data_IF_593742517337
#
_entry.id   IF_593742517337
#
_cell.length_a   1.000
_cell.length_b   1.000
_cell.length_c   1.000
_cell.angle_alpha   90.00
_cell.angle_beta   90.00
_cell.angle_gamma   90.00
#
_symmetry.space_group_name_H-M   'P 1'
#
loop_
_entity.id
_entity.type
_entity.pdbx_description
1 polymer ?
#
# COMPACT_ATOMS: atom_id res chain seq x y z
N UNK A 1 15.96 2.62 -12.04
CA UNK A 1 15.68 1.45 -10.84
C UNK A 1 15.65 2.58 -9.65
N UNK A 2 14.42 2.41 -9.15
CA UNK A 2 13.52 3.10 -7.77
C UNK A 2 12.79 2.02 -7.10
N UNK A 3 12.46 0.87 -7.52
CA UNK A 3 11.51 -0.28 -7.37
C UNK A 3 11.42 -0.47 -5.73
N UNK A 4 12.93 -1.20 -5.37
CA UNK A 4 12.99 -1.26 -4.35
C UNK A 4 12.63 -0.73 -2.68
N UNK A 5 12.90 0.30 -2.81
CA UNK A 5 12.82 1.21 -1.37
C UNK A 5 11.08 1.26 -1.32
N UNK A 6 9.63 0.99 -2.23
CA UNK A 6 8.55 0.99 -1.90
C UNK A 6 7.63 0.09 -1.69
N UNK A 7 8.59 -1.38 -2.14
CA UNK A 7 8.29 -2.58 -1.78
C UNK A 7 8.82 -2.86 -0.26
N UNK A 8 10.22 -2.44 -0.03
CA UNK A 8 10.52 -2.55 1.49
C UNK A 8 9.44 -1.99 2.62
N UNK A 9 9.11 -0.47 2.08
CA UNK A 9 8.57 0.33 2.64
C UNK A 9 7.11 -0.39 3.14
N UNK A 10 6.70 -1.10 1.59
CA UNK A 10 5.50 -1.81 2.08
C UNK A 10 5.32 -2.89 2.99
N UNK A 11 6.47 -3.73 2.87
CA UNK A 11 6.52 -5.26 3.65
C UNK A 11 6.86 -4.34 4.85
N UNK A 12 7.39 -3.83 5.33
CA UNK A 12 7.99 -3.31 6.75
C UNK A 12 6.76 -2.77 7.45
N UNK A 13 5.68 -2.02 6.76
CA UNK A 13 4.38 -1.26 7.09
C UNK A 13 3.20 -2.43 7.61
N UNK A 14 3.81 -3.48 6.68
CA UNK A 14 2.60 -4.92 6.89
C UNK A 14 3.14 -5.61 8.04
N UNK A 15 4.71 -5.60 8.08
CA UNK A 15 5.14 -6.67 9.26
C UNK A 15 4.77 -6.22 10.40
N UNK A 16 5.39 -4.79 10.67
CA UNK A 16 4.59 -3.91 12.17
C UNK A 16 3.20 -4.08 12.53
N UNK A 17 2.34 -4.15 11.58
CA UNK A 17 0.81 -3.82 11.30
C UNK A 17 -0.15 -5.36 11.81
N UNK A 18 0.98 -6.18 11.26
CA UNK A 18 0.16 -7.78 11.52
C UNK A 18 0.83 -7.85 12.95
N UNK A 19 2.24 -7.49 13.62
CA UNK A 19 2.18 -7.36 14.76
C UNK A 19 1.18 -6.99 16.00
N UNK A 20 0.96 -5.69 15.32
CA UNK A 20 0.45 -5.11 16.47
C UNK A 20 -1.43 -5.19 16.51
N UNK A 21 -1.70 -5.95 15.48
CA UNK A 21 -2.81 -6.55 15.30
C UNK A 21 -2.91 -7.34 16.66
N UNK A 22 -1.96 -8.01 16.90
CA UNK A 22 -1.55 -8.95 18.10
C UNK A 22 -1.39 -8.48 19.12
N UNK A 23 -1.18 -6.88 19.59
CA UNK A 23 -0.46 -6.13 20.69
C UNK A 23 -1.47 -4.81 20.86
N UNK A 24 -1.48 -5.27 21.80
CA UNK A 24 -2.76 -4.30 22.21
C UNK A 24 -1.80 -2.66 22.50
N UNK A 25 -2.31 -1.42 21.83
CA UNK A 25 -2.31 -0.07 22.31
C UNK A 25 -0.52 0.63 21.50
N UNK A 26 0.19 0.22 20.78
CA UNK A 26 1.03 1.33 20.82
C UNK A 26 1.05 2.87 20.36
N UNK A 27 1.77 3.79 20.82
CA UNK A 27 1.91 5.49 20.22
C UNK A 27 1.96 5.52 18.77
N UNK A 28 1.35 5.80 18.14
CA UNK A 28 1.51 6.31 16.88
C UNK A 28 3.38 6.61 15.99
N UNK A 29 4.07 7.29 16.79
CA UNK A 29 5.41 7.62 17.25
C UNK A 29 6.05 6.33 17.01
N UNK A 30 6.00 5.30 18.28
CA UNK A 30 6.34 4.09 18.50
C UNK A 30 6.49 3.24 17.36
N UNK A 31 5.03 3.25 16.80
CA UNK A 31 4.52 2.31 15.42
C UNK A 31 5.26 3.00 14.06
N UNK A 32 5.38 3.49 14.20
CA UNK A 32 5.89 4.11 13.17
C UNK A 32 7.54 4.54 13.34
N UNK A 33 8.68 4.28 14.57
CA UNK A 33 9.75 4.06 14.59
C UNK A 33 10.11 2.57 14.54
N UNK A 34 9.51 1.48 14.63
CA UNK A 34 9.16 0.19 14.77
C UNK A 34 9.23 -0.09 12.90
N UNK A 35 8.39 0.61 12.03
CA UNK A 35 8.47 0.52 10.46
C UNK A 35 9.40 1.21 10.26
N UNK A 36 10.31 2.07 10.92
CA UNK A 36 11.55 2.57 10.28
C UNK A 36 12.81 1.58 10.03
N UNK A 37 12.81 0.68 11.50
CA UNK A 37 13.28 -0.32 11.86
C UNK A 37 13.56 -1.40 11.14
N UNK A 38 12.52 -1.64 10.80
CA UNK A 38 11.87 -3.12 10.08
C UNK A 38 12.21 -2.42 7.87
N UNK A 39 12.26 -1.40 7.71
CA UNK A 39 12.98 -0.60 6.81
C UNK A 39 13.91 -0.71 6.55
N UNK A 40 14.65 -0.32 7.31
CA UNK A 40 16.29 -0.45 7.22
C UNK A 40 17.41 -1.71 7.27
N UNK A 41 16.33 -2.61 8.24
CA UNK A 41 16.96 -4.29 7.98
C UNK A 41 16.05 -4.71 6.35
N UNK A 42 15.08 -4.42 6.10
CA UNK A 42 14.68 -4.91 4.49
C UNK A 42 15.46 -4.62 3.50
N UNK A 43 16.26 -3.42 4.10
CA UNK A 43 16.85 -2.70 3.26
C UNK A 43 18.57 -3.32 3.03
N UNK A 44 18.85 -3.59 4.34
CA UNK A 44 19.86 -3.76 4.21
C UNK A 44 20.15 -5.28 3.75
N UNK A 45 18.99 -6.00 4.44
CA UNK A 45 19.39 -7.39 3.24
C UNK A 45 19.14 -7.49 1.82
N UNK A 46 18.59 -6.63 1.40
CA UNK A 46 18.44 -6.50 -0.06
C UNK A 46 20.08 -5.85 -0.55
N UNK A 47 20.95 -5.53 0.03
CA UNK A 47 22.46 -4.68 0.08
C UNK A 47 22.03 -3.04 -0.32
N UNK A 48 20.60 -2.57 0.00
CA UNK A 48 20.61 -1.27 -0.39
C UNK A 48 21.08 -0.58 1.19
N UNK A 49 21.65 0.65 0.96
CA UNK A 49 22.24 1.86 1.94
C UNK A 49 20.89 2.76 2.01
N UNK A 50 20.14 3.00 2.47
CA UNK A 50 18.89 3.72 3.10
C UNK A 50 19.06 4.34 4.04
N UNK A 51 19.50 5.71 4.05
CA UNK A 51 18.65 6.30 5.40
C UNK A 51 17.48 7.33 5.05
N UNK A 52 16.63 7.39 5.88
CA UNK A 52 15.41 7.58 6.07
C UNK A 52 15.03 8.01 7.10
N UNK A 53 14.30 8.79 7.52
CA UNK A 53 13.52 9.62 8.68
C UNK A 53 12.19 9.06 8.42
N UNK A 54 11.62 8.99 9.71
CA UNK A 54 10.46 9.11 9.98
C UNK A 54 8.80 9.52 9.04
N UNK A 55 9.07 11.20 9.68
CA UNK A 55 8.71 11.79 8.41
C UNK A 55 8.48 11.51 6.88
N UNK A 56 9.83 11.09 6.28
CA UNK A 56 10.05 10.84 4.76
C UNK A 56 9.21 9.36 4.33
N UNK A 57 8.98 8.49 5.44
CA UNK A 57 8.26 7.00 5.00
C UNK A 57 7.13 7.49 5.33
N UNK A 58 6.38 8.26 6.40
CA UNK A 58 5.25 8.48 5.91
C UNK A 58 4.29 9.10 5.24
N UNK A 59 5.41 9.88 4.57
CA UNK A 59 4.50 11.03 3.48
C UNK A 59 4.88 9.88 2.16
N UNK A 60 5.71 9.43 1.94
CA UNK A 60 6.09 8.00 1.08
C UNK A 60 4.59 6.68 0.86
N UNK A 61 4.64 6.20 2.13
CA UNK A 61 3.69 5.64 2.55
C UNK A 61 2.13 5.90 1.95
N UNK A 62 2.12 7.60 2.77
CA UNK A 62 0.64 8.27 2.45
C UNK A 62 0.29 8.56 0.98
N UNK A 63 0.85 8.58 0.34
CA UNK A 63 1.17 8.52 -1.17
C UNK A 63 0.83 7.50 -1.67
N UNK A 64 1.59 6.33 -1.57
CA UNK A 64 1.37 5.23 -2.25
C UNK A 64 -0.17 4.21 -1.51
N UNK A 65 -0.24 4.67 -0.41
CA UNK A 65 -2.02 3.85 0.27
C UNK A 65 -2.72 4.58 -0.69
N UNK A 66 -2.95 6.04 -0.28
CA UNK A 66 -4.15 7.03 -1.22
C UNK A 66 -3.69 6.34 -2.51
N UNK A 67 -2.71 5.83 -3.49
CA UNK A 67 -2.99 5.63 -4.40
C UNK A 67 -3.56 4.12 -4.68
N UNK A 68 -2.96 3.43 -3.76
CA UNK A 68 -4.05 1.76 -3.59
C UNK A 68 -5.18 1.62 -3.33
N UNK A 69 -5.47 2.85 -2.53
CA UNK A 69 -6.85 2.94 -2.60
C UNK A 69 -7.93 3.02 -3.26
N UNK A 70 -7.50 4.63 -4.11
CA UNK A 70 -8.37 5.30 -5.38
C UNK A 70 -8.23 3.73 -6.02
N UNK A 71 -6.80 2.98 -6.80
CA UNK A 71 -7.49 2.19 -7.72
C UNK A 71 -8.07 0.83 -7.43
N UNK A 72 -8.25 0.19 -6.23
CA UNK A 72 -9.02 -0.51 -5.55
C UNK A 72 -10.50 -0.34 -5.48
N UNK A 73 -10.82 1.11 -5.19
CA UNK A 73 -12.23 1.84 -5.56
C UNK A 73 -12.42 1.56 -7.08
N UNK A 74 -11.56 2.25 -7.88
CA UNK A 74 -11.49 1.79 -9.40
C UNK A 74 -12.02 0.38 -9.76
N UNK A 75 -11.14 -0.53 -9.06
CA UNK A 75 -10.99 -2.00 -9.31
C UNK A 75 -12.40 -2.78 -9.20
N UNK A 76 -12.81 -2.14 -8.00
CA UNK A 76 -14.44 -2.70 -7.13
C UNK A 76 -15.32 -2.58 -8.36
N UNK A 77 -16.01 -0.70 -8.42
CA UNK A 77 -16.51 -0.55 -9.63
C UNK A 77 -16.27 -0.89 -11.00
N UNK A 78 -15.56 -1.42 -11.62
CA UNK A 78 -15.36 -2.15 -12.77
C UNK A 78 -15.95 -3.75 -12.60
N UNK A 79 -15.15 -4.06 -11.46
CA UNK A 79 -16.00 -5.25 -11.20
C UNK A 79 -17.87 -5.31 -11.21
N UNK A 80 -18.19 -4.27 -10.51
CA UNK A 80 -19.57 -4.08 -10.30
C UNK A 80 -20.15 -3.94 -11.57
N UNK A 81 -19.45 -3.88 -12.98
CA UNK A 81 -20.54 -3.57 -14.20
C UNK A 81 -21.05 -4.43 -14.10
N UNK A 82 -21.72 -4.69 -15.83
CA UNK A 82 -21.79 -5.69 -16.85
C UNK A 82 -20.55 -6.44 -16.97
N UNK A 83 -20.22 -7.26 -16.18
CA UNK A 83 -18.77 -8.76 -16.71
C UNK A 83 -18.95 -9.13 -18.29
N UNK A 84 -20.40 -9.33 -18.64
CA UNK A 84 -20.36 -10.05 -19.52
C UNK A 84 -19.10 -9.95 -20.63
N UNK A 85 -18.92 -10.62 -20.95
CA UNK A 85 -17.44 -10.75 -22.04
C UNK A 85 -15.71 -9.85 -21.94
N UNK A 86 -15.38 -9.63 -20.18
CA UNK A 86 -14.41 -8.98 -20.00
C UNK A 86 -13.70 -9.94 -19.26
N UNK A 87 -12.40 -10.05 -19.71
CA UNK A 87 -11.26 -10.90 -19.16
C UNK A 87 -11.10 -10.13 -17.98
N UNK A 88 -9.89 -10.59 -17.32
CA UNK A 88 -9.32 -10.42 -16.36
C UNK A 88 -8.13 -8.92 -16.49
N UNK A 89 -7.48 -9.17 -18.04
CA UNK A 89 -7.04 -8.29 -18.30
C UNK A 89 -7.21 -6.71 -18.71
N UNK A 90 -9.07 -7.22 -19.09
CA UNK A 90 -9.57 -6.37 -19.17
C UNK A 90 -9.95 -5.39 -18.05
N UNK A 91 -10.40 -5.98 -17.06
CA UNK A 91 -10.32 -5.26 -15.85
C UNK A 91 -9.43 -4.74 -14.87
N UNK A 92 -7.80 -4.89 -15.08
CA UNK A 92 -6.83 -4.14 -14.88
C UNK A 92 -6.76 -2.96 -15.59
N UNK A 93 -6.79 -3.22 -16.98
CA UNK A 93 -6.68 -1.98 -17.84
C UNK A 93 -7.32 -0.75 -17.44
N UNK A 94 -8.82 -1.40 -17.38
CA UNK A 94 -10.04 -0.49 -17.11
C UNK A 94 -9.93 0.46 -15.40
N UNK A 95 -9.48 -0.52 -14.79
CA UNK A 95 -9.76 0.10 -13.45
C UNK A 95 -8.23 0.87 -13.90
N UNK A 96 -6.83 0.80 -14.32
CA UNK A 96 -5.93 1.81 -14.53
C UNK A 96 -6.52 2.92 -15.09
N UNK A 97 -7.29 3.13 -16.22
CA UNK A 97 -7.97 4.00 -17.30
C UNK A 97 -8.86 4.97 -16.04
N UNK A 98 -9.80 4.06 -15.40
CA UNK A 98 -10.18 4.93 -14.25
C UNK A 98 -9.23 5.87 -13.18
N UNK A 99 -8.37 5.26 -12.92
CA UNK A 99 -7.32 5.91 -11.93
C UNK A 99 -6.75 6.90 -12.22
N UNK A 100 -6.23 6.59 -13.53
CA UNK A 100 -5.96 8.36 -14.37
C UNK A 100 -6.73 9.17 -14.61
N UNK A 101 -8.04 9.13 -15.20
CA UNK A 101 -9.02 9.66 -15.36
C UNK A 101 -9.82 10.41 -13.83
N UNK A 102 -8.91 9.81 -12.60
CA UNK A 102 -9.05 11.00 -11.56
C UNK A 102 -8.05 11.76 -11.55
N UNK A 103 -7.28 12.16 -11.85
CA UNK A 103 -6.36 12.85 -11.84
C UNK A 103 -5.15 12.33 -10.46
N UNK A 104 -4.56 11.18 -10.66
CA UNK A 104 -3.60 10.73 -9.56
C UNK A 104 -2.05 10.22 -10.56
N UNK A 105 -2.10 10.57 -11.79
CA UNK A 105 -1.01 10.33 -12.34
C UNK A 105 -0.87 8.79 -12.73
N UNK A 106 0.13 8.82 -13.71
CA UNK A 106 0.18 7.20 -14.39
C UNK A 106 0.53 6.05 -13.27
N UNK A 107 -0.64 4.68 -13.17
CA UNK A 107 -0.39 3.88 -12.11
C UNK A 107 0.82 3.46 -12.08
N UNK A 108 1.64 3.24 -10.97
CA UNK A 108 2.96 2.76 -10.80
C UNK A 108 2.67 1.81 -9.72
N UNK A 109 1.94 1.79 -9.02
CA UNK A 109 1.67 1.31 -7.35
C UNK A 109 1.85 -0.50 -7.62
N UNK A 110 1.65 -1.00 -8.58
CA UNK A 110 1.44 -2.25 -8.94
C UNK A 110 1.95 -3.48 -7.88
N UNK A 111 3.10 -3.76 -7.80
CA UNK A 111 3.81 -4.36 -6.63
C UNK A 111 3.05 -3.96 -5.03
N UNK A 112 2.96 -3.00 -4.61
CA UNK A 112 2.46 -2.25 -4.04
C UNK A 112 1.34 -2.84 -3.50
N UNK A 113 0.13 -2.44 -4.50
CA UNK A 113 -1.13 -3.05 -4.44
C UNK A 113 -0.97 -4.89 -4.25
N UNK A 114 -0.09 -5.33 -4.81
CA UNK A 114 -0.35 -6.65 -4.74
C UNK A 114 -0.23 -7.20 -3.64
N UNK A 115 1.18 -6.96 -2.97
CA UNK A 115 1.40 -7.01 -1.44
C UNK A 115 0.31 -6.88 -0.48
N UNK A 116 -0.28 -5.23 -0.23
CA UNK A 116 -1.12 -4.37 0.28
C UNK A 116 -2.69 -5.66 0.31
N UNK A 117 -2.86 -5.87 -0.67
CA UNK A 117 -3.90 -6.72 -1.09
C UNK A 117 -4.09 -8.20 -0.52
N UNK A 118 -3.02 -8.61 -0.46
CA UNK A 118 -2.72 -9.89 0.23
C UNK A 118 -2.94 -9.57 1.58
N UNK A 119 -2.92 -8.96 2.49
CA UNK A 119 -2.71 -8.88 3.75
C UNK A 119 -4.09 -8.14 4.13
N UNK A 120 -3.99 -8.93 5.32
CA UNK A 120 -5.79 -8.61 5.95
C UNK A 120 -5.74 -6.97 7.09
N UNK A 121 -4.47 -7.02 7.23
CA UNK A 121 -4.14 -5.73 8.77
C UNK A 121 -4.61 -4.14 7.43
N UNK A 122 -4.51 -4.43 6.13
CA UNK A 122 -4.61 -3.37 5.12
C UNK A 122 -6.16 -3.48 5.01
N UNK A 123 -6.88 -4.66 5.11
CA UNK A 123 -8.33 -4.11 4.92
C UNK A 123 -9.19 -3.59 6.23
N UNK A 124 -8.47 -4.08 7.41
CA UNK A 124 -8.96 -3.94 8.53
C UNK A 124 -8.80 -2.51 9.13
N UNK A 125 -7.90 -1.80 8.97
CA UNK A 125 -6.98 -0.60 8.64
C UNK A 125 -7.93 0.46 7.74
N UNK A 126 -8.28 -0.37 6.65
CA UNK A 126 -9.25 0.46 5.95
C UNK A 126 -10.88 1.14 6.23
N UNK A 127 -11.25 -0.39 6.70
CA UNK A 127 -12.58 -0.32 7.94
C UNK A 127 -12.91 0.78 8.87
N UNK A 128 -11.57 0.64 10.00
CA UNK A 128 -11.23 1.52 10.50
C UNK A 128 -11.44 3.19 10.71
N UNK A 129 -11.31 3.61 9.37
CA UNK A 129 -11.62 5.05 8.42
C UNK A 129 -12.75 5.16 8.22
N UNK A 130 -13.26 4.47 7.96
CA UNK A 130 -15.19 4.34 7.57
C UNK A 130 -15.89 4.73 8.53
N UNK A 131 -16.01 4.57 9.75
CA UNK A 131 -16.71 5.00 10.64
C UNK A 131 -16.21 6.09 11.73
N UNK A 132 -16.23 6.93 11.44
CA UNK A 132 -15.72 8.48 11.39
C UNK A 132 -16.68 9.57 10.83
#
# INVERSE_FOLDING_TARGET
>A
MDGYSKKNLTEAWVYVSEDRIKSNNQQLDVFWGSVLDAFHEFCQEDGERVERIVSSLKNHWSDMNRGCKVYGTCLKSVMQGPISGMQQENLDDAAKTMYEARGKGKWMYKDVYEVLSAHQCWKILQDQHRTR
#
